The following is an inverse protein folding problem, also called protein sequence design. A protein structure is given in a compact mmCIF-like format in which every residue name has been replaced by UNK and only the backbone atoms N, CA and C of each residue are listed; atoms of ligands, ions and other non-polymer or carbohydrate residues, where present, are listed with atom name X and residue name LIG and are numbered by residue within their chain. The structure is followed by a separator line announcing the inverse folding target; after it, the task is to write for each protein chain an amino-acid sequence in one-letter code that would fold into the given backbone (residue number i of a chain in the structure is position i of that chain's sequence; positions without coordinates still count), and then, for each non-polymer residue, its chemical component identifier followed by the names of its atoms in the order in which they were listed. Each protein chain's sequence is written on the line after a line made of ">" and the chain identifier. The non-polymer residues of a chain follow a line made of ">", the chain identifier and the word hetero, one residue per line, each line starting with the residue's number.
data_IF_910769811805
#
_entry.id   IF_910769811805
#
_cell.length_a   1.000
_cell.length_b   1.000
_cell.length_c   1.000
_cell.angle_alpha   90.00
_cell.angle_beta   90.00
_cell.angle_gamma   90.00
#
_symmetry.space_group_name_H-M   'P 1'
#
loop_
_entity.id
_entity.type
_entity.pdbx_description
1 polymer ?
#
# COMPACT_ATOMS: atom_id res chain seq x y z
N UNK A 1 5.07 -12.09 12.94
CA UNK A 1 5.06 -11.63 10.70
C UNK A 1 3.74 -11.47 10.56
N UNK A 2 3.33 -10.65 10.17
CA UNK A 2 1.74 -9.98 9.68
C UNK A 2 1.92 -10.84 8.52
N UNK A 3 0.98 -11.75 7.50
CA UNK A 3 0.65 -11.77 6.51
C UNK A 3 0.52 -10.73 5.52
N UNK A 4 0.62 -10.68 4.15
CA UNK A 4 0.53 -9.42 3.67
C UNK A 4 -1.06 -9.54 3.16
N UNK A 5 -1.49 -8.30 3.01
CA UNK A 5 -2.56 -7.66 2.14
C UNK A 5 -2.94 -8.46 1.21
N UNK A 6 -3.90 -8.86 0.68
CA UNK A 6 -4.28 -9.15 -0.51
C UNK A 6 -4.83 -8.10 -1.36
N UNK A 7 -4.11 -7.54 -2.54
CA UNK A 7 -4.86 -6.36 -3.32
C UNK A 7 -5.67 -6.32 -4.01
N UNK A 8 -6.14 -7.44 -4.09
CA UNK A 8 -6.89 -8.23 -5.09
C UNK A 8 -7.92 -9.38 -4.89
N UNK A 9 -9.32 -9.38 -4.91
CA UNK A 9 -10.21 -10.18 -4.31
C UNK A 9 -11.07 -10.92 -5.77
N UNK A 10 -11.70 -12.16 -5.98
CA UNK A 10 -12.01 -12.46 -7.03
C UNK A 10 -13.85 -13.02 -6.25
N UNK A 11 -14.82 -12.62 -6.95
CA UNK A 11 -15.63 -12.99 -6.75
C UNK A 11 -16.62 -13.25 -7.80
N UNK A 12 -16.83 -14.64 -8.43
CA UNK A 12 -17.51 -14.88 -9.69
C UNK A 12 -16.38 -14.81 -10.58
N UNK A 13 -16.87 -14.30 -11.95
CA UNK A 13 -15.97 -13.73 -13.07
C UNK A 13 -15.21 -12.42 -12.82
N UNK A 14 -15.67 -11.69 -11.64
CA UNK A 14 -15.06 -10.48 -11.42
C UNK A 14 -13.49 -10.37 -10.33
N UNK A 15 -13.04 -9.72 -10.67
CA UNK A 15 -11.88 -9.09 -10.17
C UNK A 15 -12.47 -7.93 -9.34
N UNK A 16 -11.73 -7.70 -8.27
CA UNK A 16 -11.80 -6.23 -7.43
C UNK A 16 -10.70 -6.17 -6.87
N UNK A 17 -10.20 -4.96 -7.30
CA UNK A 17 -8.37 -4.53 -6.77
C UNK A 17 -8.37 -3.07 -6.10
N UNK A 18 -7.71 -2.68 -5.24
CA UNK A 18 -8.05 -1.71 -4.48
C UNK A 18 -7.71 -0.59 -5.20
N UNK A 19 -8.24 0.23 -5.18
CA UNK A 19 -7.78 1.80 -6.01
C UNK A 19 -7.09 2.71 -5.69
N UNK A 20 -7.74 3.10 -4.27
CA UNK A 20 -7.45 4.29 -3.47
C UNK A 20 -7.53 3.47 -2.34
N UNK A 21 -6.70 4.28 -1.16
CA UNK A 21 -6.58 4.01 0.00
C UNK A 21 -6.24 5.48 0.89
N UNK A 22 -7.10 5.56 1.89
CA UNK A 22 -7.01 7.01 2.58
C UNK A 22 -6.22 6.30 3.97
N UNK A 23 -4.92 6.90 4.06
CA UNK A 23 -4.02 6.74 5.11
C UNK A 23 -3.87 7.70 6.58
N UNK A 24 -4.41 7.46 7.75
CA UNK A 24 -4.84 8.38 8.96
C UNK A 24 -3.72 8.31 10.11
N UNK A 25 -3.17 9.34 10.17
CA UNK A 25 -2.13 9.36 11.44
C UNK A 25 -2.93 9.57 12.80
N UNK A 26 -3.24 8.33 13.33
CA UNK A 26 -4.26 8.33 14.74
C UNK A 26 -4.03 7.38 15.87
N UNK A 27 -4.60 7.34 16.50
CA UNK A 27 -4.02 6.28 17.74
C UNK A 27 -5.25 5.03 17.80
N UNK A 28 -6.48 5.63 17.53
CA UNK A 28 -7.68 4.54 16.89
C UNK A 28 -8.40 5.12 16.22
N UNK A 29 -9.17 4.04 15.64
CA UNK A 29 -10.50 4.66 14.18
C UNK A 29 -11.09 4.95 14.68
N UNK A 30 -11.31 6.21 13.91
CA UNK A 30 -13.08 6.98 14.72
C UNK A 30 -12.21 8.14 15.06
N UNK A 31 -11.31 8.72 15.42
CA UNK A 31 -10.80 9.41 16.43
C UNK A 31 -10.24 10.59 15.48
N UNK A 32 -10.55 12.03 16.31
CA UNK A 32 -9.56 13.11 15.30
C UNK A 32 -8.11 12.49 15.17
N UNK A 33 -8.05 12.62 13.50
CA UNK A 33 -6.64 12.51 13.28
C UNK A 33 -6.06 13.43 12.97
N UNK A 34 -3.99 13.77 13.10
CA UNK A 34 -3.43 15.06 12.65
C UNK A 34 -2.54 14.97 11.73
N UNK A 35 -2.80 13.82 10.74
CA UNK A 35 -2.40 13.64 9.17
C UNK A 35 -3.24 12.95 8.60
N UNK A 36 -2.96 12.83 7.78
CA UNK A 36 -4.26 12.39 5.94
C UNK A 36 -3.07 11.98 4.95
N UNK A 37 -3.16 11.10 4.39
CA UNK A 37 -2.60 10.98 2.73
C UNK A 37 -3.79 10.42 2.03
N UNK A 38 -3.74 10.18 0.57
CA UNK A 38 -4.57 9.89 -0.47
C UNK A 38 -3.62 8.90 -1.45
N UNK A 39 -3.46 7.67 -1.50
CA UNK A 39 -2.51 6.71 -2.08
C UNK A 39 -3.56 6.10 -3.43
N UNK A 40 -3.45 6.25 -4.64
CA UNK A 40 -3.75 5.58 -5.80
C UNK A 40 -2.92 4.22 -5.76
N UNK A 41 -3.01 3.48 -6.09
CA UNK A 41 -2.90 2.07 -7.12
C UNK A 41 -3.29 1.94 -8.55
N UNK A 42 -2.15 1.98 -9.50
CA UNK A 42 -2.57 1.07 -10.60
C UNK A 42 -1.62 0.05 -10.69
N UNK A 43 -2.38 -0.91 -10.68
CA UNK A 43 -1.30 -2.65 -11.18
C UNK A 43 -0.52 -2.64 -9.95
N UNK A 44 0.54 -2.47 -10.35
CA UNK A 44 1.70 -2.75 -9.28
C UNK A 44 2.55 -1.65 -8.68
N UNK A 45 1.98 -0.42 -9.22
CA UNK A 45 2.46 1.00 -8.65
C UNK A 45 1.49 1.39 -7.82
N UNK A 46 1.89 2.13 -6.83
CA UNK A 46 1.51 3.05 -5.49
C UNK A 46 1.91 4.34 -5.68
N UNK A 47 1.09 5.31 -6.08
CA UNK A 47 1.26 7.05 -6.25
C UNK A 47 0.43 7.57 -4.67
N UNK A 48 1.46 8.35 -4.05
CA UNK A 48 1.31 8.75 -2.93
C UNK A 48 0.38 10.59 -3.48
N UNK A 49 -0.80 10.59 -3.54
CA UNK A 49 -1.91 11.48 -3.95
C UNK A 49 -1.50 13.18 -3.60
N UNK A 50 -1.67 12.84 -1.79
CA UNK A 50 -1.71 14.23 -1.36
C UNK A 50 -1.60 13.74 0.02
N UNK A 51 -0.49 14.87 1.03
CA UNK A 51 -0.05 14.44 2.40
C UNK A 51 -0.89 15.68 2.87
N UNK A 52 -1.47 16.04 3.91
CA UNK A 52 -1.94 17.01 4.97
C UNK A 52 -1.75 17.01 6.27
N UNK A 53 -1.19 17.23 6.96
CA UNK A 53 -1.09 17.14 8.12
C UNK A 53 -1.15 18.32 9.26
N UNK A 54 -2.30 18.46 10.19
CA UNK A 54 -2.49 19.69 11.27
C UNK A 54 -1.05 20.73 11.41
N UNK A 55 -1.20 22.00 11.28
CA UNK A 55 -0.51 23.47 12.00
C UNK A 55 0.48 22.37 13.06
N UNK A 56 2.08 22.25 12.44
CA UNK A 56 3.62 21.94 13.01
C UNK A 56 3.70 20.59 13.79
N UNK A 57 2.50 19.62 13.21
CA UNK A 57 2.86 18.15 12.95
C UNK A 57 3.16 17.76 12.02
N UNK A 58 4.51 17.65 10.99
CA UNK A 58 5.20 17.21 9.73
C UNK A 58 5.05 15.95 9.70
N UNK A 59 5.43 15.45 8.68
CA UNK A 59 5.66 14.07 8.85
C UNK A 59 6.72 13.86 8.67
N UNK A 60 7.30 12.77 9.21
CA UNK A 60 8.53 12.25 9.56
C UNK A 60 8.98 11.01 9.19
N UNK A 61 10.20 11.05 9.58
CA UNK A 61 10.72 9.93 7.96
C UNK A 61 10.21 8.22 8.52
N UNK A 62 9.83 7.93 9.72
CA UNK A 62 9.04 6.87 10.17
C UNK A 62 7.67 6.76 9.32
N UNK A 63 7.32 8.16 9.61
CA UNK A 63 5.37 8.21 8.79
C UNK A 63 5.92 7.66 7.47
N UNK A 64 6.66 8.10 6.47
CA UNK A 64 7.18 7.94 5.17
C UNK A 64 7.61 6.33 5.18
N UNK A 65 8.37 6.02 6.15
CA UNK A 65 8.43 4.70 6.42
C UNK A 65 7.00 3.52 6.20
N UNK A 66 6.72 4.35 6.76
CA UNK A 66 4.84 3.53 6.95
C UNK A 66 4.00 3.29 6.11
N UNK A 67 4.39 3.94 4.58
CA UNK A 67 4.33 4.40 3.53
C UNK A 67 4.43 3.34 2.65
N UNK A 68 6.24 3.28 2.91
CA UNK A 68 7.20 2.11 2.04
C UNK A 68 6.20 0.70 2.41
N UNK A 69 6.07 0.44 4.15
CA UNK A 69 6.10 -0.61 4.30
C UNK A 69 4.46 -1.36 4.40
N UNK A 70 3.50 -0.39 3.73
CA UNK A 70 1.99 -0.68 3.68
C UNK A 70 1.79 -1.10 2.21
N UNK A 71 2.92 0.02 0.90
CA UNK A 71 2.82 -0.48 0.18
C UNK A 71 3.60 -1.64 -0.50
N UNK A 72 4.73 -2.30 0.51
CA UNK A 72 5.23 -3.39 -0.07
C UNK A 72 4.38 -4.42 0.89
N UNK A 73 3.47 -4.60 2.00
CA UNK A 73 1.95 -5.69 2.11
C UNK A 73 1.24 -5.49 1.05
N UNK A 74 1.15 -5.08 0.29
CA UNK A 74 0.12 -4.74 -0.70
C UNK A 74 0.80 -5.11 -2.13
N UNK A 75 2.02 -5.69 -1.82
CA UNK A 75 2.52 -6.54 -3.27
C UNK A 75 2.99 -5.41 -4.09
N UNK A 76 2.73 -4.52 -4.10
CA UNK A 76 3.66 -3.31 -5.01
C UNK A 76 5.21 -3.27 -5.33
N UNK A 77 5.13 -3.12 -6.40
CA UNK A 77 6.86 -2.94 -6.68
C UNK A 77 7.26 -1.57 -6.71
N UNK A 78 6.60 -0.50 -6.82
CA UNK A 78 6.79 1.41 -6.61
C UNK A 78 5.71 1.68 -6.19
N UNK A 79 6.28 2.82 -5.31
CA UNK A 79 5.98 3.42 -4.65
C UNK A 79 6.53 4.83 -5.02
N UNK A 80 5.33 6.14 -5.43
CA UNK A 80 6.02 7.33 -6.32
C UNK A 80 4.90 8.29 -5.40
N UNK A 81 5.88 9.19 -5.70
CA UNK A 81 5.37 10.74 -4.73
C UNK A 81 5.98 11.72 -5.65
N UNK A 82 5.81 13.32 -5.32
CA UNK A 82 6.04 14.32 -5.65
C UNK A 82 6.24 15.16 -4.56
N UNK A 83 8.10 15.77 -4.97
CA UNK A 83 8.11 16.91 -3.59
C UNK A 83 8.72 18.12 -4.46
N UNK A 84 8.02 19.13 -3.48
CA UNK A 84 7.97 20.41 -4.29
C UNK A 84 9.18 20.68 -3.64
N UNK A 85 10.32 21.42 -4.27
CA UNK A 85 11.02 22.16 -3.57
C UNK A 85 11.52 23.27 -4.76
N UNK A 86 11.39 24.36 -4.24
CA UNK A 86 11.86 25.62 -4.39
C UNK A 86 10.39 26.15 -5.97
N UNK A 87 9.34 25.87 -5.60
CA UNK A 87 8.39 25.75 -6.58
C UNK A 87 8.39 25.03 -7.52
N UNK A 88 9.63 24.16 -7.67
CA UNK A 88 9.53 23.19 -8.68
C UNK A 88 9.01 21.68 -7.75
N UNK A 89 8.20 21.20 -8.99
CA UNK A 89 7.58 19.39 -8.44
C UNK A 89 8.55 18.68 -8.82
N UNK A 90 9.15 17.64 -8.33
CA UNK A 90 10.13 16.83 -8.86
C UNK A 90 9.97 15.26 -8.41
N UNK A 91 9.68 14.60 -9.42
CA UNK A 91 8.82 13.10 -9.13
C UNK A 91 9.97 12.42 -8.63
N UNK A 92 9.45 11.27 -7.37
CA UNK A 92 10.33 10.11 -6.99
C UNK A 92 9.51 9.29 -7.14
N UNK A 93 10.31 8.04 -7.51
CA UNK A 93 9.96 6.73 -7.63
C UNK A 93 10.91 6.14 -6.81
N UNK A 94 10.38 5.19 -5.80
CA UNK A 94 11.15 4.30 -4.91
C UNK A 94 10.63 2.63 -5.44
N UNK A 95 11.65 2.25 -5.66
CA UNK A 95 11.67 0.80 -6.12
C UNK A 95 11.19 -0.38 -4.46
N UNK A 96 10.17 -0.56 -4.72
CA UNK A 96 10.02 -1.82 -3.20
C UNK A 96 10.39 -3.07 -4.08
N UNK A 97 11.74 -3.62 -2.59
CA UNK A 97 12.49 -4.88 -2.29
C UNK A 97 11.42 -5.56 -2.16
N UNK A 98 11.30 -6.70 -3.34
CA UNK A 98 10.14 -8.01 -2.49
C UNK A 98 11.64 -8.47 -1.22
N UNK A 99 10.70 -8.72 -0.11
CA UNK A 99 11.00 -9.82 0.49
C UNK A 99 10.56 -10.99 -0.04
N UNK A 100 11.30 -12.18 -0.87
CA UNK A 100 10.94 -13.41 -1.44
C UNK A 100 9.99 -14.02 -0.13
N UNK A 101 9.03 -13.84 -0.72
CA UNK A 101 7.61 -14.83 -0.05
C UNK A 101 8.54 -16.11 -0.89
N UNK A 102 8.06 -17.53 0.17
CA UNK A 102 7.97 -18.40 -0.71
C UNK A 102 6.21 -18.68 -1.21
N UNK A 103 6.18 -18.59 -2.26
CA UNK A 103 4.75 -18.93 -3.02
C UNK A 103 4.43 -19.72 -2.40
N UNK A 104 2.75 -19.61 -1.84
CA UNK A 104 2.15 -20.57 -1.30
C UNK A 104 1.97 -21.76 -2.75
N UNK A 105 2.23 -22.61 -2.80
CA UNK A 105 1.95 -23.67 -3.67
C UNK A 105 0.45 -24.09 -3.41
N UNK A 106 -0.34 -23.56 -3.65
CA UNK A 106 -2.05 -24.08 -3.75
C UNK A 106 -1.40 -25.67 -4.48
N UNK A 107 -1.28 -26.74 -3.85
CA UNK A 107 -1.78 -27.76 -4.26
C UNK A 107 -3.19 -28.06 -4.29
N UNK A 108 -3.58 -28.05 -5.55
CA UNK A 108 -4.89 -28.70 -5.56
C UNK A 108 -4.72 -30.20 -5.48
N UNK A 109 -5.24 -30.16 -4.30
CA UNK A 109 -5.45 -31.55 -3.97
C UNK A 109 -6.67 -32.58 -4.99
N UNK A 110 -6.34 -33.31 -6.24
CA UNK A 110 -7.23 -33.67 -6.83
C UNK A 110 -8.12 -34.98 -6.30
N UNK A 111 -8.78 -34.97 -5.15
CA UNK A 111 -9.61 -35.69 -4.79
C UNK A 111 -10.61 -36.46 -5.51
N UNK A 112 -9.60 -37.64 -6.16
CA UNK A 112 -10.02 -38.78 -6.88
C UNK A 112 -9.89 -40.35 -6.23
N UNK A 113 -11.02 -40.94 -5.78
CA UNK A 113 -11.49 -42.15 -5.62
C UNK A 113 -10.12 -42.89 -4.45
N UNK A 114 -10.76 -43.61 -3.58
CA UNK A 114 -10.59 -44.97 -3.59
C UNK A 114 -12.18 -45.47 -3.13
N UNK A 115 -12.72 -46.34 -3.60
CA UNK A 115 -13.93 -47.21 -3.62
C UNK A 115 -15.02 -46.85 -2.60
#
# INVERSE_FOLDING_TARGET
>A
MQSGISRFTQIGDWIFEVKMVRALRVENYGEPYDAVATLTANGESMYIDTQLTRQHNELSREDCMAFYEFAKQLEMKQLQYDKLRNGERHSRNVEIVENQRPRAVVQLVNGNRFR
#
